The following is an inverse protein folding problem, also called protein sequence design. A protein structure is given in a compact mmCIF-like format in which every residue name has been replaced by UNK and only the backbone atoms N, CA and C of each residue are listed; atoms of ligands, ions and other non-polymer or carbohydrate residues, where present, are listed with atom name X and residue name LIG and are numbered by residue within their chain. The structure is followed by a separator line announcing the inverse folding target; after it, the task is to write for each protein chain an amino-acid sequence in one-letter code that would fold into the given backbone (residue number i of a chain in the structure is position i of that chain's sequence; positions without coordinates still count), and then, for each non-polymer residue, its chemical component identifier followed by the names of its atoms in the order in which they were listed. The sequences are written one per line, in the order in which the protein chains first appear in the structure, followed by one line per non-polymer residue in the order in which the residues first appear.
data_IF_903731063203
#
_entry.id   IF_903731063203
#
_cell.length_a   1.000
_cell.length_b   1.000
_cell.length_c   1.000
_cell.angle_alpha   90.00
_cell.angle_beta   90.00
_cell.angle_gamma   90.00
#
_symmetry.space_group_name_H-M   'P 1'
#
loop_
_entity.id
_entity.type
_entity.pdbx_description
1 polymer ?
#
# COMPACT_ATOMS: atom_id res chain seq x y z
N UNK A 1 20.37 -13.42 35.50
CA UNK A 1 20.23 -12.82 33.68
C UNK A 1 20.43 -11.14 33.69
N UNK A 2 21.53 -10.44 33.00
CA UNK A 2 21.23 -8.88 33.17
C UNK A 2 20.57 -8.46 32.03
N UNK A 3 19.45 -7.72 33.19
CA UNK A 3 18.59 -6.94 32.39
C UNK A 3 19.30 -5.68 31.57
N UNK A 4 19.71 -5.77 30.22
CA UNK A 4 19.77 -5.24 29.45
C UNK A 4 18.89 -4.05 29.43
N UNK A 5 19.02 -2.95 30.46
CA UNK A 5 19.19 -1.72 30.39
C UNK A 5 19.36 -0.82 29.38
N UNK A 6 18.49 -0.60 27.88
CA UNK A 6 18.99 -0.07 27.08
C UNK A 6 19.03 1.13 27.58
N UNK A 7 20.28 1.69 27.26
CA UNK A 7 20.73 3.22 27.00
C UNK A 7 19.76 4.19 26.12
N UNK A 8 18.45 4.42 26.64
CA UNK A 8 17.63 5.68 26.35
C UNK A 8 18.73 6.71 25.72
N UNK A 9 18.85 6.41 24.61
CA UNK A 9 19.83 8.05 24.43
C UNK A 9 19.49 9.25 24.62
N UNK A 10 21.07 9.70 25.97
CA UNK A 10 20.76 10.77 27.31
C UNK A 10 20.52 11.88 26.20
N UNK A 11 19.13 12.21 25.98
CA UNK A 11 18.84 13.54 25.75
C UNK A 11 18.98 14.06 26.82
N UNK A 12 19.18 15.20 26.48
CA UNK A 12 19.15 16.72 27.78
C UNK A 12 17.70 17.07 27.52
N UNK A 13 16.42 16.37 28.24
CA UNK A 13 14.98 16.28 28.27
C UNK A 13 14.41 17.67 28.07
N UNK A 14 15.22 18.98 28.51
CA UNK A 14 15.26 20.31 28.78
C UNK A 14 15.87 21.21 27.64
N UNK A 15 16.66 20.64 26.74
CA UNK A 15 17.29 21.56 26.19
C UNK A 15 15.91 21.85 24.87
N UNK A 16 15.65 23.40 24.58
CA UNK A 16 14.47 23.38 24.00
C UNK A 16 15.06 23.65 22.43
N UNK A 17 14.12 22.79 21.43
CA UNK A 17 14.70 22.61 20.10
C UNK A 17 13.25 23.28 19.70
N UNK A 18 13.61 24.23 18.62
CA UNK A 18 12.54 25.02 17.34
C UNK A 18 11.30 25.37 18.96
N UNK A 19 12.09 26.09 19.89
CA UNK A 19 11.21 26.16 20.76
C UNK A 19 9.91 25.87 21.60
N UNK A 20 9.99 24.51 21.47
CA UNK A 20 9.38 23.42 22.49
C UNK A 20 11.14 22.50 23.56
N UNK A 21 10.13 22.34 24.75
CA UNK A 21 11.03 21.34 25.29
C UNK A 21 11.15 20.07 24.52
N UNK A 22 12.15 19.32 24.52
CA UNK A 22 11.95 17.90 23.56
C UNK A 22 10.99 17.12 23.74
N UNK A 23 10.79 16.87 24.41
CA UNK A 23 9.61 15.78 24.91
C UNK A 23 8.29 16.04 24.30
N UNK A 24 7.88 17.64 24.84
CA UNK A 24 6.76 18.20 24.16
C UNK A 24 6.66 18.95 22.66
N UNK A 25 8.00 18.54 21.59
CA UNK A 25 8.09 18.80 20.52
C UNK A 25 7.18 17.78 19.62
N UNK A 26 6.39 18.02 18.58
CA UNK A 26 5.14 17.03 17.76
C UNK A 26 6.14 16.10 17.26
N UNK A 27 7.59 16.30 17.22
CA UNK A 27 7.87 15.15 16.13
C UNK A 27 8.38 13.64 16.94
N UNK A 28 8.59 14.00 18.64
CA UNK A 28 9.53 13.40 19.71
C UNK A 28 8.74 12.07 19.52
N UNK A 29 7.51 11.73 19.53
CA UNK A 29 6.69 10.71 19.61
C UNK A 29 7.36 9.73 18.32
N UNK A 30 6.90 10.51 17.35
CA UNK A 30 7.69 9.26 16.25
C UNK A 30 8.96 8.93 16.10
N UNK A 31 10.05 10.18 16.17
CA UNK A 31 11.45 9.54 16.41
C UNK A 31 11.66 8.61 17.38
N UNK A 32 10.77 9.11 19.28
CA UNK A 32 11.48 7.66 19.79
C UNK A 32 10.30 6.32 20.03
N UNK A 33 9.18 6.33 19.27
CA UNK A 33 8.94 5.12 18.54
C UNK A 33 9.55 4.31 17.32
N UNK A 34 10.08 5.34 16.59
CA UNK A 34 11.24 4.67 15.60
C UNK A 34 12.20 4.13 15.60
N UNK A 35 13.12 4.62 17.37
CA UNK A 35 14.12 3.93 17.76
C UNK A 35 13.52 3.10 18.57
N UNK A 36 12.67 2.65 19.55
CA UNK A 36 11.92 1.87 19.86
C UNK A 36 12.36 0.45 19.32
N UNK A 37 11.17 1.01 18.34
CA UNK A 37 10.77 -0.88 17.56
C UNK A 37 12.20 -0.84 16.77
N UNK A 38 13.02 0.12 16.85
CA UNK A 38 13.93 -0.56 16.11
C UNK A 38 15.45 -1.07 17.03
N UNK A 39 15.15 -1.04 18.13
CA UNK A 39 16.51 -1.21 18.91
C UNK A 39 15.87 -1.98 20.47
N UNK A 40 14.65 -1.79 20.28
CA UNK A 40 14.23 -2.59 21.68
C UNK A 40 13.61 -3.69 21.67
N UNK A 41 13.54 -4.96 22.16
CA UNK A 41 13.43 -6.36 21.95
C UNK A 41 12.17 -6.47 22.29
N UNK A 42 11.80 -5.68 23.63
CA UNK A 42 10.25 -5.92 23.98
C UNK A 42 9.00 -4.85 23.59
N UNK A 43 10.07 -4.18 22.33
CA UNK A 43 8.91 -3.64 21.48
C UNK A 43 7.31 -4.22 20.97
N UNK A 44 6.82 -3.96 20.65
CA UNK A 44 5.44 -5.01 20.38
C UNK A 44 6.16 -5.06 18.86
N UNK A 45 6.62 -3.93 18.12
CA UNK A 45 6.59 -4.08 17.00
C UNK A 45 7.96 -4.34 16.53
N UNK A 46 9.18 -5.01 17.34
CA UNK A 46 10.47 -4.86 17.20
C UNK A 46 10.58 -6.23 15.95
N UNK A 47 9.49 -7.24 16.60
CA UNK A 47 9.79 -8.25 15.40
C UNK A 47 9.70 -7.72 13.71
N UNK A 48 9.11 -6.54 13.92
CA UNK A 48 8.65 -6.12 12.26
C UNK A 48 9.94 -5.17 11.92
N UNK A 49 11.03 -4.82 12.51
CA UNK A 49 11.54 -3.37 12.23
C UNK A 49 13.12 -4.70 13.28
N UNK A 50 13.45 -4.42 13.79
CA UNK A 50 15.00 -4.42 14.48
C UNK A 50 15.55 -5.97 14.47
N UNK A 51 13.97 -7.53 14.68
CA UNK A 51 14.62 -8.41 14.64
C UNK A 51 14.60 -8.58 13.27
N UNK A 52 14.45 -7.84 12.11
CA UNK A 52 14.91 -7.80 10.96
C UNK A 52 16.15 -7.29 10.04
N UNK A 53 16.53 -6.45 11.18
CA UNK A 53 18.03 -5.95 11.05
C UNK A 53 17.54 -4.41 9.95
N UNK A 54 16.20 -4.10 10.66
CA UNK A 54 16.04 -2.60 10.35
C UNK A 54 16.43 -2.06 11.23
N UNK A 55 17.25 -1.04 10.96
CA UNK A 55 18.72 0.05 12.41
C UNK A 55 18.14 1.48 11.69
N UNK A 56 18.11 2.33 12.80
CA UNK A 56 18.19 3.72 12.73
C UNK A 56 19.85 4.04 12.44
N UNK A 57 20.24 5.36 11.32
CA UNK A 57 21.20 5.67 11.16
C UNK A 57 21.59 6.20 12.53
N UNK A 58 23.16 6.27 12.91
CA UNK A 58 24.01 6.59 14.04
C UNK A 58 23.40 8.10 14.54
N UNK A 59 23.72 8.97 13.68
CA UNK A 59 23.12 10.35 13.88
C UNK A 59 21.47 10.66 14.07
N UNK A 60 20.57 10.14 13.47
CA UNK A 60 19.09 10.09 14.27
C UNK A 60 19.05 9.00 15.62
N UNK A 61 19.65 8.23 15.69
CA UNK A 61 19.40 7.34 17.10
C UNK A 61 20.32 8.23 18.05
N UNK A 62 21.36 8.85 17.79
CA UNK A 62 22.09 9.73 18.73
C UNK A 62 21.35 11.22 19.14
N UNK A 63 20.69 11.70 18.24
CA UNK A 63 20.28 12.62 18.43
C UNK A 63 18.40 12.71 17.83
N UNK A 64 17.97 13.62 19.13
CA UNK A 64 16.58 14.04 18.48
C UNK A 64 16.62 15.44 17.34
N UNK A 65 17.79 16.11 17.90
CA UNK A 65 17.71 17.42 17.02
C UNK A 65 18.09 17.64 15.75
N UNK A 66 19.07 16.39 15.43
CA UNK A 66 19.17 15.80 14.00
C UNK A 66 18.24 15.40 13.47
N UNK A 67 17.70 14.01 14.07
CA UNK A 67 16.34 14.15 13.25
C UNK A 67 15.18 14.81 12.97
N UNK A 68 14.78 15.92 13.73
CA UNK A 68 13.80 16.93 13.68
C UNK A 68 14.48 18.20 12.49
N UNK A 69 15.61 18.20 12.41
CA UNK A 69 15.98 18.92 11.54
C UNK A 69 16.08 18.24 9.85
N UNK A 70 16.22 17.31 9.93
CA UNK A 70 16.63 16.62 8.69
C UNK A 70 15.51 16.22 8.05
N UNK A 71 14.64 15.87 9.08
CA UNK A 71 12.84 15.19 8.90
C UNK A 71 12.05 17.11 8.53
N UNK A 72 12.24 17.66 9.09
CA UNK A 72 11.70 18.64 8.70
C UNK A 72 10.26 18.75 9.35
N UNK A 73 9.12 19.86 9.10
CA UNK A 73 8.17 20.06 9.79
C UNK A 73 6.68 18.67 9.34
N UNK A 74 6.12 18.49 9.81
CA UNK A 74 5.15 17.37 9.65
C UNK A 74 4.02 17.65 8.53
N UNK A 75 3.84 17.86 7.61
CA UNK A 75 3.06 18.92 6.30
C UNK A 75 1.71 18.54 7.07
N UNK A 76 1.16 17.63 7.81
CA UNK A 76 -0.06 17.61 8.21
C UNK A 76 0.13 16.33 9.02
N UNK A 77 -1.28 16.00 10.11
CA UNK A 77 -1.55 15.23 11.24
C UNK A 77 -1.34 13.97 10.58
N UNK A 78 -2.02 13.71 9.21
CA UNK A 78 -2.15 12.19 8.42
C UNK A 78 -0.96 12.08 8.08
N UNK A 79 0.48 12.56 7.86
CA UNK A 79 1.45 12.12 7.46
C UNK A 79 2.30 11.36 8.63
N UNK A 80 3.44 10.60 8.12
CA UNK A 80 4.01 9.62 9.06
C UNK A 80 5.03 9.02 8.13
N UNK A 81 6.44 9.07 9.16
CA UNK A 81 7.52 8.66 8.89
C UNK A 81 7.29 7.16 7.52
N UNK A 82 7.83 7.29 6.98
CA UNK A 82 7.90 6.09 5.98
C UNK A 82 9.31 6.03 5.06
N UNK A 83 9.53 4.97 5.04
CA UNK A 83 11.05 4.20 4.25
C UNK A 83 11.08 4.54 2.64
N UNK A 84 11.15 5.15 2.02
CA UNK A 84 11.46 5.03 0.68
C UNK A 84 11.63 3.27 0.17
N UNK A 85 13.18 3.12 0.61
CA UNK A 85 13.14 1.35 0.64
C UNK A 85 12.58 0.30 1.53
N UNK A 86 11.97 -0.33 1.85
CA UNK A 86 11.26 -1.00 3.09
C UNK A 86 12.43 -1.99 3.51
N UNK A 87 13.41 -2.56 2.46
CA UNK A 87 14.85 -3.74 2.99
C UNK A 87 16.10 -2.12 3.61
N UNK A 88 15.96 -1.22 3.44
CA UNK A 88 16.83 -0.24 4.27
C UNK A 88 16.62 0.26 5.83
N UNK A 89 17.42 0.83 6.42
CA UNK A 89 17.31 1.42 7.30
C UNK A 89 16.60 3.14 7.55
N UNK A 90 16.05 3.24 8.66
CA UNK A 90 15.68 4.96 8.88
C UNK A 90 17.02 5.84 8.56
N UNK A 91 17.08 6.63 7.30
CA UNK A 91 17.66 7.42 7.76
C UNK A 91 17.70 8.46 6.78
N UNK A 92 17.96 9.93 6.52
CA UNK A 92 17.71 11.18 5.53
C UNK A 92 17.85 10.79 4.41
N UNK A 93 17.90 9.95 3.76
CA UNK A 93 18.16 9.44 2.53
C UNK A 93 17.19 8.64 1.91
N UNK A 94 16.78 7.54 2.71
CA UNK A 94 15.67 6.39 2.93
C UNK A 94 14.47 7.29 3.14
N UNK A 95 14.27 8.16 4.04
CA UNK A 95 13.18 8.76 4.80
C UNK A 95 12.70 9.81 4.33
N UNK A 96 11.04 10.00 4.10
CA UNK A 96 10.30 10.97 3.94
C UNK A 96 8.76 11.30 4.82
N UNK A 97 8.10 12.37 4.79
CA UNK A 97 6.75 12.10 5.06
C UNK A 97 5.93 11.12 3.92
N UNK A 98 4.78 10.89 4.88
CA UNK A 98 3.96 9.89 3.82
C UNK A 98 2.66 10.17 4.01
N UNK A 99 1.96 10.68 2.95
CA UNK A 99 0.08 10.17 3.23
C UNK A 99 0.19 8.83 3.26
N UNK A 100 -1.43 8.22 4.26
CA UNK A 100 -1.85 7.04 4.13
C UNK A 100 -2.17 5.78 3.01
N UNK A 101 -2.57 6.59 1.78
CA UNK A 101 -2.15 6.22 0.61
C UNK A 101 -0.93 6.14 0.01
N UNK A 102 0.14 6.56 0.05
CA UNK A 102 1.36 6.48 0.10
C UNK A 102 2.26 4.89 0.19
N UNK A 103 2.29 5.39 2.05
CA UNK A 103 2.36 4.24 2.66
C UNK A 103 1.51 2.79 2.45
N UNK A 104 0.27 2.71 1.51
CA UNK A 104 -0.50 1.65 2.05
C UNK A 104 0.04 0.90 -0.16
N UNK A 105 0.52 2.23 -0.84
CA UNK A 105 1.14 1.46 -1.69
C UNK A 105 2.69 1.21 -1.39
N UNK A 106 3.30 1.50 -0.90
CA UNK A 106 4.81 1.61 -0.25
C UNK A 106 4.40 -0.06 0.29
N UNK A 107 3.55 -0.43 1.00
CA UNK A 107 3.90 -1.63 1.63
C UNK A 107 4.50 -3.05 1.07
N UNK A 108 5.44 -3.58 1.86
CA UNK A 108 6.40 -4.59 1.45
C UNK A 108 5.53 -5.87 0.73
N UNK A 109 5.71 -6.21 -0.51
CA UNK A 109 5.44 -7.71 -0.95
C UNK A 109 5.59 -8.49 -0.24
N UNK A 110 4.75 -9.83 0.15
CA UNK A 110 5.22 -10.97 1.45
C UNK A 110 6.09 -11.92 0.15
N UNK A 111 7.22 -12.27 0.44
CA UNK A 111 8.18 -13.38 -0.04
C UNK A 111 7.23 -14.20 -0.39
N UNK A 112 6.03 -14.61 0.13
CA UNK A 112 5.13 -15.98 -0.28
C UNK A 112 4.18 -16.04 -1.28
N UNK A 113 4.31 -13.95 -1.71
CA UNK A 113 3.44 -13.73 -3.42
C UNK A 113 4.08 -14.92 -4.24
N UNK A 114 3.67 -15.78 -5.03
CA UNK A 114 3.42 -16.49 -5.71
C UNK A 114 3.41 -15.41 -7.40
N UNK A 115 3.05 -14.01 -7.01
CA UNK A 115 3.02 -13.21 -8.05
C UNK A 115 4.22 -12.18 -8.23
N UNK A 116 4.68 -11.83 -7.10
CA UNK A 116 5.62 -10.88 -6.77
C UNK A 116 5.13 -9.51 -6.55
N UNK A 117 3.11 -9.43 -6.81
CA UNK A 117 2.58 -8.29 -6.41
C UNK A 117 2.06 -8.61 -5.69
N UNK A 118 2.15 -7.72 -4.41
CA UNK A 118 1.19 -7.53 -3.29
C UNK A 118 -0.39 -7.27 -3.39
N UNK A 119 -1.17 -8.33 -2.90
CA UNK A 119 -2.72 -8.57 -2.90
C UNK A 119 -3.02 -8.88 -4.11
N UNK A 120 -2.31 -9.79 -5.25
CA UNK A 120 -2.27 -10.32 -6.35
C UNK A 120 -2.84 -11.64 -6.43
N UNK A 121 -3.34 -12.66 -6.61
CA UNK A 121 -3.33 -13.98 -6.07
C UNK A 121 -3.87 -14.63 -7.74
N UNK A 122 -3.08 -15.14 -8.11
CA UNK A 122 -3.49 -16.45 -9.40
C UNK A 122 -4.39 -17.23 -9.21
N UNK A 123 -5.18 -17.38 -10.03
CA UNK A 123 -6.47 -18.72 -9.89
C UNK A 123 -5.92 -19.36 -10.54
N UNK A 124 -6.60 -20.72 -11.08
CA UNK A 124 -6.44 -21.86 -11.57
C UNK A 124 -7.19 -21.57 -13.21
N UNK A 125 -7.74 -20.47 -13.45
CA UNK A 125 -8.19 -20.35 -14.53
C UNK A 125 -7.13 -19.48 -15.32
N UNK A 126 -6.06 -19.30 -14.78
CA UNK A 126 -4.83 -18.35 -15.49
C UNK A 126 -4.74 -16.78 -15.46
N UNK A 127 -5.72 -16.32 -14.64
CA UNK A 127 -5.59 -14.63 -14.38
C UNK A 127 -5.90 -14.41 -12.97
N UNK A 128 -5.86 -13.10 -12.62
CA UNK A 128 -5.53 -12.70 -11.30
C UNK A 128 -6.17 -12.05 -10.50
N UNK A 129 -6.56 -12.31 -9.27
CA UNK A 129 -7.75 -11.79 -8.20
C UNK A 129 -6.70 -10.35 -7.70
N UNK A 130 -7.78 -9.76 -7.83
CA UNK A 130 -7.09 -8.42 -6.98
C UNK A 130 -7.56 -8.16 -5.63
N UNK A 131 -7.00 -7.95 -4.25
CA UNK A 131 -7.65 -8.18 -3.04
C UNK A 131 -6.84 -7.11 -2.15
N UNK A 132 -6.79 -6.20 -1.57
CA UNK A 132 -6.47 -5.22 -0.45
C UNK A 132 -7.42 -5.29 0.86
N UNK A 133 -6.75 -5.20 2.21
CA UNK A 133 -6.82 -6.12 3.28
C UNK A 133 -6.54 -4.51 4.32
N UNK A 134 -7.31 -3.80 5.04
CA UNK A 134 -7.22 -2.50 5.50
C UNK A 134 -7.62 -2.54 7.12
N UNK A 135 -7.08 -1.97 8.05
CA UNK A 135 -7.56 -2.14 9.59
C UNK A 135 -8.59 -3.15 9.86
N UNK A 136 -8.20 -4.64 9.19
CA UNK A 136 -9.48 -5.20 9.52
C UNK A 136 -10.39 -5.96 8.37
N UNK A 137 -10.41 -4.98 7.65
CA UNK A 137 -11.25 -5.00 6.09
C UNK A 137 -11.31 -5.61 5.14
N UNK A 138 -11.44 -6.38 4.09
CA UNK A 138 -11.10 -7.08 3.05
C UNK A 138 -11.71 -6.61 1.89
N UNK A 139 -11.18 -5.84 0.81
CA UNK A 139 -11.72 -5.70 -0.29
C UNK A 139 -11.36 -6.70 -1.55
N UNK A 140 -12.24 -7.10 -2.26
CA UNK A 140 -12.30 -8.28 -2.95
C UNK A 140 -12.35 -7.38 -4.55
N UNK A 141 -11.74 -6.66 -5.53
CA UNK A 141 -11.60 -5.52 -6.27
C UNK A 141 -11.47 -6.37 -7.79
N UNK A 142 -11.76 -7.79 -7.74
CA UNK A 142 -12.32 -8.42 -9.08
C UNK A 142 -11.55 -9.00 -9.35
N UNK A 143 -10.96 -9.67 -10.34
CA UNK A 143 -10.40 -10.92 -11.15
C UNK A 143 -9.70 -10.08 -12.87
N UNK A 144 -8.42 -10.35 -13.04
CA UNK A 144 -8.04 -9.54 -13.88
C UNK A 144 -7.38 -10.53 -14.79
N UNK A 145 -6.87 -9.93 -16.15
CA UNK A 145 -6.25 -10.89 -17.14
C UNK A 145 -4.51 -11.10 -16.99
N UNK A 146 -3.94 -9.95 -16.44
CA UNK A 146 -2.81 -9.73 -15.75
C UNK A 146 -2.57 -9.30 -14.79
N UNK A 147 -1.07 -9.30 -14.45
CA UNK A 147 -0.45 -8.79 -12.74
C UNK A 147 -0.25 -7.68 -12.96
N UNK A 148 -0.39 -6.75 -14.04
CA UNK A 148 -0.39 -5.37 -14.11
C UNK A 148 -1.37 -4.63 -13.99
N UNK A 149 -2.48 -5.05 -14.81
CA UNK A 149 -4.06 -5.15 -14.71
C UNK A 149 -4.57 -4.93 -13.27
N UNK A 150 -4.38 -5.95 -12.68
CA UNK A 150 -4.54 -6.55 -11.21
C UNK A 150 -4.15 -5.76 -9.97
N UNK A 151 -2.68 -5.53 -10.06
CA UNK A 151 -1.86 -4.31 -9.59
C UNK A 151 -2.84 -2.80 -9.61
N UNK A 152 -2.74 -2.36 -10.60
CA UNK A 152 -3.59 -1.23 -11.44
C UNK A 152 -4.82 -0.73 -10.32
N UNK A 153 -5.87 -1.67 -10.67
CA UNK A 153 -7.10 -1.52 -10.20
C UNK A 153 -7.01 -1.74 -8.53
N UNK A 154 -5.51 -2.46 -8.25
CA UNK A 154 -5.44 -2.51 -6.17
C UNK A 154 -5.22 -0.60 -6.61
N UNK A 155 -3.83 -0.42 -6.38
CA UNK A 155 -3.72 1.11 -6.24
C UNK A 155 -4.54 2.05 -6.75
N UNK A 156 -5.52 1.99 -7.64
CA UNK A 156 -6.91 2.92 -7.70
C UNK A 156 -7.70 2.55 -6.84
N UNK A 157 -7.92 2.00 -6.52
CA UNK A 157 -8.73 1.18 -5.16
C UNK A 157 -8.11 2.45 -4.31
N UNK A 158 -6.86 1.66 -3.68
CA UNK A 158 -6.90 2.23 -2.76
C UNK A 158 -6.55 3.32 -2.15
N UNK A 159 -6.08 4.61 -3.48
CA UNK A 159 -6.08 5.70 -3.46
C UNK A 159 -7.97 6.47 -3.50
N UNK A 160 -8.90 5.67 -3.87
CA UNK A 160 -10.28 6.39 -4.20
C UNK A 160 -10.96 5.90 -2.25
N UNK A 161 -10.04 5.04 -1.90
CA UNK A 161 -10.69 4.69 -0.48
C UNK A 161 -9.98 5.66 0.61
N UNK A 162 -9.19 6.32 0.09
CA UNK A 162 -8.54 7.72 1.24
C UNK A 162 -8.88 8.61 0.49
N UNK A 163 -9.24 8.98 -0.44
CA UNK A 163 -9.75 10.05 -1.07
C UNK A 163 -11.76 10.23 -0.87
N UNK A 164 -12.01 9.01 -1.38
CA UNK A 164 -13.60 9.11 -1.14
C UNK A 164 -14.12 7.50 -1.40
N UNK A 165 -14.45 7.41 0.33
CA UNK A 165 -14.31 5.91 0.87
C UNK A 165 -15.88 5.35 0.43
N UNK A 166 -16.87 6.41 0.30
CA UNK A 166 -18.36 5.87 -0.31
C UNK A 166 -18.11 5.26 -1.39
N UNK A 167 -17.70 6.10 -2.21
CA UNK A 167 -17.12 5.95 -3.97
C UNK A 167 -16.20 4.34 -3.95
N UNK A 168 -15.35 4.50 -3.08
CA UNK A 168 -14.22 2.96 -3.30
C UNK A 168 -15.66 1.98 -2.87
N UNK A 169 -15.98 2.02 -2.00
CA UNK A 169 -17.09 0.74 -1.53
C UNK A 169 -18.24 0.40 -2.55
N UNK A 170 -18.82 1.75 -2.70
CA UNK A 170 -19.64 1.22 -3.87
C UNK A 170 -18.67 0.69 -5.05
N UNK A 171 -17.49 0.60 -5.46
CA UNK A 171 -17.01 0.09 -6.59
C UNK A 171 -16.79 -1.49 -6.75
N UNK A 172 -16.41 -2.40 -5.06
CA UNK A 172 -16.49 -3.06 -4.61
C UNK A 172 -17.49 -4.12 -5.16
N UNK A 173 -18.77 -3.55 -4.62
CA UNK A 173 -19.74 -4.10 -4.82
C UNK A 173 -20.26 -4.42 -5.65
N UNK A 174 -20.45 -3.37 -6.93
CA UNK A 174 -20.08 -3.39 -8.31
C UNK A 174 -19.51 -4.50 -9.04
N UNK A 175 -18.16 -4.78 -8.80
CA UNK A 175 -17.40 -6.10 -9.04
C UNK A 175 -17.83 -7.06 -8.23
N UNK A 176 -18.36 -7.17 -7.53
CA UNK A 176 -18.40 -8.66 -6.62
C UNK A 176 -19.90 -8.89 -7.01
N UNK A 177 -20.25 -8.29 -8.08
CA UNK A 177 -21.82 -8.61 -9.37
C UNK A 177 -21.21 -9.36 -10.42
N UNK A 178 -19.64 -8.91 -10.64
CA UNK A 178 -19.30 -9.47 -11.83
C UNK A 178 -17.78 -10.31 -12.00
N UNK A 179 -18.58 -12.17 -12.17
CA UNK A 179 -17.83 -12.89 -11.87
C UNK A 179 -17.09 -12.72 -13.36
N UNK A 180 -16.76 -12.02 -14.02
CA UNK A 180 -16.42 -11.83 -15.23
C UNK A 180 -14.69 -12.42 -15.56
N UNK A 181 -14.65 -13.23 -16.41
CA UNK A 181 -13.10 -14.04 -16.46
C UNK A 181 -12.16 -12.86 -16.80
N UNK A 182 -12.95 -12.09 -17.80
CA UNK A 182 -11.82 -10.93 -18.06
C UNK A 182 -11.75 -9.70 -17.26
N UNK A 183 -12.66 -9.24 -16.56
CA UNK A 183 -12.45 -8.36 -15.27
C UNK A 183 -13.15 -7.45 -16.05
N UNK A 184 -13.61 -7.30 -17.43
CA UNK A 184 -14.13 -6.01 -17.87
C UNK A 184 -15.90 -5.92 -18.06
N UNK A 185 -16.42 -6.01 -17.71
CA UNK A 185 -18.12 -5.76 -17.84
C UNK A 185 -18.62 -6.05 -19.59
N UNK A 186 -18.90 -7.03 -19.95
CA UNK A 186 -19.22 -6.96 -21.26
C UNK A 186 -18.00 -7.75 -22.36
N UNK A 187 -16.86 -7.95 -21.72
CA UNK A 187 -16.13 -8.81 -22.42
C UNK A 187 -15.86 -10.36 -21.58
N UNK A 188 -16.14 -11.52 -22.27
CA UNK A 188 -16.58 -12.87 -21.82
C UNK A 188 -15.54 -13.55 -22.46
N UNK A 189 -14.94 -14.52 -21.72
CA UNK A 189 -14.17 -15.43 -22.86
C UNK A 189 -14.74 -16.22 -22.70
N UNK A 190 -14.40 -16.95 -23.88
CA UNK A 190 -14.86 -18.49 -24.81
C UNK A 190 -14.40 -19.45 -24.46
N UNK A 191 -14.70 -20.58 -24.10
CA UNK A 191 -14.08 -21.75 -23.74
C UNK A 191 -12.99 -22.81 -24.35
N UNK A 192 -13.87 -21.99 -25.98
CA UNK A 192 -12.89 -22.84 -27.25
C UNK A 192 -11.61 -21.38 -27.81
N UNK A 193 -11.46 -20.76 -27.15
CA UNK A 193 -10.57 -19.56 -27.28
C UNK A 193 -11.02 -18.33 -27.84
N UNK A 194 -10.67 -17.28 -27.23
CA UNK A 194 -10.88 -15.63 -28.00
C UNK A 194 -11.71 -14.83 -26.84
N UNK A 195 -12.66 -14.17 -27.21
CA UNK A 195 -13.23 -13.26 -26.78
C UNK A 195 -14.55 -12.36 -27.21
N UNK A 196 -15.94 -12.36 -26.66
CA UNK A 196 -16.95 -12.12 -26.65
C UNK A 196 -17.02 -11.06 -26.20
N UNK A 197 -17.38 -9.75 -26.88
CA UNK A 197 -18.05 -8.22 -26.38
C UNK A 197 -19.25 -8.42 -26.37
N UNK A 198 -20.11 -7.54 -25.62
CA UNK A 198 -21.15 -7.23 -24.99
C UNK A 198 -21.48 -5.78 -24.72
N UNK A 199 -22.20 -4.95 -25.21
CA UNK A 199 -22.31 -3.63 -24.17
C UNK A 199 -23.99 -3.75 -23.90
N UNK A 200 -23.92 -3.10 -23.17
CA UNK A 200 -25.65 -2.14 -22.40
C UNK A 200 -25.88 -0.89 -22.94
N UNK A 201 -26.43 -0.57 -23.75
CA UNK A 201 -27.02 1.15 -24.52
C UNK A 201 -28.61 0.60 -24.16
N UNK A 202 -28.99 1.93 -23.18
CA UNK A 202 -30.15 2.31 -22.99
C UNK A 202 -31.18 1.02 -21.96
N UNK A 203 -30.27 0.43 -21.51
CA UNK A 203 -30.90 -1.00 -21.11
C UNK A 203 -30.90 -2.42 -22.13
N UNK A 204 -30.52 -2.12 -22.99
CA UNK A 204 -30.61 -3.45 -23.78
C UNK A 204 -29.05 -3.41 -24.29
N UNK A 205 -28.68 -5.24 -24.04
CA UNK A 205 -27.74 -5.62 -24.00
C UNK A 205 -27.36 -5.91 -25.21
N UNK A 206 -26.73 -5.24 -26.15
CA UNK A 206 -26.04 -5.63 -27.60
C UNK A 206 -24.78 -6.45 -27.81
N UNK A 207 -25.07 -7.60 -28.90
CA UNK A 207 -23.82 -7.66 -29.03
C UNK A 207 -22.96 -7.54 -29.96
N UNK A 208 -21.18 -7.33 -29.52
CA UNK A 208 -20.40 -5.91 -30.22
C UNK A 208 -19.40 -6.86 -31.60
N UNK A 209 -19.67 -8.16 -30.74
CA UNK A 209 -19.07 -9.03 -31.79
C UNK A 209 -18.17 -10.24 -31.11
N UNK A 210 -16.78 -10.92 -31.95
CA UNK A 210 -15.91 -11.45 -31.22
C UNK A 210 -14.88 -11.36 -31.83
N UNK A 211 -13.44 -11.48 -30.92
CA UNK A 211 -12.44 -11.62 -31.19
C UNK A 211 -11.35 -12.58 -30.58
N UNK A 212 -10.14 -12.72 -31.06
CA UNK A 212 -9.50 -13.55 -30.71
C UNK A 212 -8.68 -13.38 -29.44
N UNK A 213 -7.91 -12.06 -29.08
CA UNK A 213 -6.99 -11.28 -28.77
C UNK A 213 -7.97 -10.59 -27.36
N UNK A 214 -7.82 -10.60 -26.27
CA UNK A 214 -8.25 -9.58 -24.97
C UNK A 214 -7.96 -8.31 -25.26
N UNK A 215 -7.02 -7.55 -26.18
CA UNK A 215 -6.57 -6.47 -26.74
C UNK A 215 -7.76 -5.96 -27.52
N UNK A 216 -7.87 -6.80 -28.40
CA UNK A 216 -8.73 -6.65 -29.67
C UNK A 216 -10.28 -6.57 -29.36
N UNK A 217 -10.70 -7.15 -28.15
CA UNK A 217 -11.96 -7.06 -27.43
C UNK A 217 -12.09 -5.90 -26.40
N UNK A 218 -10.87 -5.41 -26.00
CA UNK A 218 -10.56 -4.36 -25.33
C UNK A 218 -11.05 -2.70 -26.07
N UNK A 219 -10.31 -2.61 -27.24
CA UNK A 219 -10.57 -1.89 -27.99
C UNK A 219 -11.80 -1.50 -28.78
N UNK A 220 -12.29 -3.20 -29.18
CA UNK A 220 -14.07 -2.89 -29.24
C UNK A 220 -14.89 -2.26 -28.62
N UNK A 221 -14.54 -2.52 -27.62
CA UNK A 221 -15.75 -2.43 -25.92
C UNK A 221 -14.98 -1.09 -25.82
N UNK A 222 -14.07 -0.53 -26.24
CA UNK A 222 -13.70 1.00 -25.92
C UNK A 222 -14.07 1.83 -27.23
N UNK A 223 -13.99 1.21 -28.02
CA UNK A 223 -14.60 2.56 -29.14
C UNK A 223 -16.20 2.67 -29.49
N UNK A 224 -16.95 1.91 -28.37
CA UNK A 224 -18.19 1.75 -28.73
C UNK A 224 -18.71 2.11 -26.98
N UNK A 225 -17.82 2.85 -26.01
CA UNK A 225 -17.60 3.31 -24.71
C UNK A 225 -18.00 5.57 -24.98
#
# INVERSE_FOLDING_TARGET
MAKYRLHRPYHKRNEPIQGYRTIDHPLYATWSNMVGRCSNPDDINYVNYGARGITVCARWRRSFAAFAADMGERPSPAHSIDRRDNSKGYSPANCKWATPVEQAQNKRTYITSSTGAGGVLPTKAGNFIARWNYNGERFNLGRYPTIEAATLARNEFIVLYFTDRPAAIKMTERRARYDSTTGVRGITAYAAGGFTVRKTVAGVRKYLGYRKTYEEALALWTEHN
#
